data_IF_753120815879
#
_entry.id   IF_753120815879
#
_cell.length_a   1.000
_cell.length_b   1.000
_cell.length_c   1.000
_cell.angle_alpha   90.00
_cell.angle_beta   90.00
_cell.angle_gamma   90.00
#
_symmetry.space_group_name_H-M   'P 1'
#
loop_
_entity.id
_entity.type
_entity.pdbx_description
1 polymer ?
#
# COMPACT_ATOMS: atom_id res chain seq x y z
N UNK A 1 5.79 25.29 6.55
CA UNK A 1 5.05 25.16 5.96
C UNK A 1 5.47 23.49 4.54
N UNK A 2 6.79 23.86 4.20
CA UNK A 2 6.93 22.83 3.71
C UNK A 2 6.93 21.10 4.45
N UNK A 3 6.23 21.17 5.84
CA UNK A 3 6.19 20.00 6.51
C UNK A 3 5.18 19.38 6.50
N UNK A 4 4.01 19.51 5.10
CA UNK A 4 3.03 18.54 4.91
C UNK A 4 3.24 17.84 3.15
N UNK A 5 4.36 17.83 2.63
CA UNK A 5 4.82 17.08 1.67
C UNK A 5 5.45 15.49 2.10
N UNK A 6 4.74 13.97 1.99
CA UNK A 6 5.84 12.93 2.01
C UNK A 6 7.03 13.52 1.39
N UNK A 7 7.88 12.32 1.69
CA UNK A 7 8.97 12.09 1.36
C UNK A 7 9.22 11.55 -0.05
N UNK A 8 8.09 11.06 -1.08
CA UNK A 8 7.95 10.93 -2.00
C UNK A 8 7.71 11.75 -3.04
N UNK A 9 6.47 12.40 -2.58
CA UNK A 9 6.33 13.85 -2.92
C UNK A 9 7.35 15.08 -3.11
N UNK A 10 8.13 15.04 -2.40
CA UNK A 10 9.24 15.67 -2.00
C UNK A 10 10.56 15.31 -3.50
N UNK A 11 10.13 13.52 -3.53
CA UNK A 11 10.90 13.25 -4.76
C UNK A 11 10.77 13.45 -6.14
N UNK A 12 9.38 13.26 -6.28
CA UNK A 12 8.78 13.69 -7.34
C UNK A 12 8.92 15.01 -7.73
N UNK A 13 9.01 15.90 -6.74
CA UNK A 13 9.16 17.57 -7.16
C UNK A 13 10.51 17.63 -7.58
N UNK A 14 11.48 16.87 -6.94
CA UNK A 14 12.84 17.17 -7.21
C UNK A 14 13.29 16.46 -8.36
N UNK A 15 12.71 15.61 -8.89
CA UNK A 15 12.74 15.19 -10.45
C UNK A 15 12.04 16.18 -11.28
N UNK A 16 10.76 16.87 -10.78
CA UNK A 16 10.35 18.04 -11.41
C UNK A 16 11.04 18.87 -12.09
N UNK A 17 11.66 19.42 -11.06
CA UNK A 17 12.70 20.63 -10.41
C UNK A 17 14.03 20.41 -11.30
N UNK A 18 14.46 18.94 -11.07
CA UNK A 18 15.80 18.70 -12.25
C UNK A 18 15.16 18.64 -13.80
N UNK A 19 14.05 18.84 -14.56
CA UNK A 19 13.27 19.22 -15.38
C UNK A 19 13.57 20.78 -16.00
N UNK A 20 13.44 21.24 -15.18
CA UNK A 20 13.58 23.17 -15.15
C UNK A 20 15.23 23.29 -14.92
N UNK A 21 15.78 23.24 -14.02
CA UNK A 21 17.13 23.33 -13.83
C UNK A 21 17.94 22.70 -14.56
N UNK A 22 18.00 22.81 -15.83
CA UNK A 22 19.36 22.41 -16.75
C UNK A 22 20.66 22.16 -16.37
N UNK A 23 21.36 23.25 -15.77
CA UNK A 23 22.64 23.38 -15.64
C UNK A 23 22.96 22.31 -14.21
N UNK A 24 22.24 22.25 -13.55
CA UNK A 24 22.72 21.97 -11.86
C UNK A 24 22.49 22.96 -10.90
N UNK A 25 22.72 23.94 -11.13
CA UNK A 25 23.47 24.94 -10.26
C UNK A 25 22.27 25.16 -8.55
N UNK A 26 20.90 24.32 -8.73
CA UNK A 26 20.26 24.57 -7.67
C UNK A 26 18.79 25.47 -7.98
N UNK A 27 18.60 26.39 -8.73
CA UNK A 27 18.12 27.76 -9.11
C UNK A 27 17.62 27.55 -10.56
N UNK A 28 16.41 27.80 -10.77
CA UNK A 28 15.67 27.84 -11.93
C UNK A 28 15.71 29.25 -12.33
N UNK A 29 16.47 29.66 -13.46
CA UNK A 29 16.61 31.38 -14.05
C UNK A 29 15.22 31.41 -14.97
N UNK A 30 14.71 32.86 -15.28
CA UNK A 30 13.87 32.89 -16.45
C UNK A 30 13.96 32.57 -17.78
N UNK A 31 15.38 32.20 -18.27
CA UNK A 31 15.92 31.26 -19.53
C UNK A 31 15.68 29.84 -19.46
N UNK A 32 15.53 29.34 -18.16
CA UNK A 32 15.16 27.86 -17.81
C UNK A 32 14.12 27.60 -17.98
N UNK A 33 13.32 28.38 -17.36
CA UNK A 33 11.51 28.53 -16.76
C UNK A 33 10.94 28.87 -18.73
N UNK A 34 11.29 29.74 -19.25
CA UNK A 34 11.14 30.21 -20.61
C UNK A 34 11.37 28.83 -21.40
N UNK A 35 12.49 27.97 -21.29
CA UNK A 35 12.86 26.87 -22.25
C UNK A 35 11.67 25.63 -22.07
N UNK A 36 11.61 25.56 -20.83
CA UNK A 36 10.89 24.28 -20.35
C UNK A 36 9.06 24.97 -21.09
N UNK A 37 8.75 26.07 -20.54
CA UNK A 37 7.30 26.74 -20.95
C UNK A 37 7.53 26.93 -22.96
N UNK A 38 7.96 27.13 -23.46
CA UNK A 38 8.07 27.02 -25.08
C UNK A 38 8.05 25.10 -25.62
N UNK A 39 8.78 24.37 -24.53
CA UNK A 39 8.93 22.64 -25.08
C UNK A 39 7.21 22.50 -24.50
N UNK A 40 6.61 22.78 -23.99
CA UNK A 40 5.30 22.56 -23.57
C UNK A 40 4.72 23.24 -24.57
N UNK A 41 4.76 23.69 -25.52
CA UNK A 41 4.10 24.74 -26.28
C UNK A 41 3.53 25.84 -26.16
N UNK A 42 4.10 26.84 -25.34
CA UNK A 42 3.09 28.03 -25.26
C UNK A 42 4.36 29.13 -25.45
N UNK A 43 4.10 30.31 -25.77
CA UNK A 43 5.54 30.98 -25.80
C UNK A 43 5.58 32.58 -24.94
N UNK A 44 5.59 32.58 -23.54
CA UNK A 44 5.64 33.55 -22.77
C UNK A 44 6.72 34.46 -23.55
N UNK A 45 6.61 35.90 -22.91
CA UNK A 45 7.56 37.11 -22.93
C UNK A 45 8.33 37.22 -21.83
N UNK A 46 9.35 37.64 -21.27
CA UNK A 46 9.88 37.71 -20.66
C UNK A 46 9.40 38.54 -19.64
N UNK A 47 8.62 39.29 -19.72
CA UNK A 47 8.03 40.28 -18.64
C UNK A 47 7.26 39.41 -17.68
N UNK A 48 6.59 38.35 -18.74
CA UNK A 48 5.45 37.67 -18.03
C UNK A 48 6.30 36.32 -17.46
N UNK A 49 7.83 35.81 -18.04
CA UNK A 49 8.55 35.30 -16.86
C UNK A 49 9.36 35.54 -15.82
N UNK A 50 9.54 37.13 -15.89
CA UNK A 50 10.04 37.14 -14.95
C UNK A 50 8.54 37.70 -13.50
N UNK A 51 7.91 38.35 -13.93
CA UNK A 51 6.19 38.00 -13.09
C UNK A 51 5.76 36.83 -12.78
N UNK A 52 6.06 35.59 -13.67
CA UNK A 52 5.84 34.51 -12.28
C UNK A 52 6.98 33.91 -11.33
N UNK A 53 8.56 34.28 -11.80
CA UNK A 53 9.35 34.08 -10.87
C UNK A 53 9.04 35.04 -9.69
N UNK A 54 9.08 36.83 -9.75
CA UNK A 54 8.30 37.05 -8.52
C UNK A 54 7.53 36.70 -8.02
N UNK A 55 6.69 36.22 -8.12
CA UNK A 55 5.06 35.68 -7.15
C UNK A 55 5.80 34.60 -6.19
N UNK A 56 6.82 33.84 -6.82
CA UNK A 56 7.39 32.71 -6.02
C UNK A 56 9.01 32.81 -5.11
N UNK A 57 9.84 33.96 -5.62
CA UNK A 57 10.81 34.19 -5.09
C UNK A 57 10.85 34.76 -4.08
N UNK A 58 11.16 34.60 -3.07
CA UNK A 58 10.61 35.22 -1.53
C UNK A 58 12.12 35.84 -1.02
N UNK A 59 13.34 35.47 -1.41
CA UNK A 59 14.54 35.82 -0.73
C UNK A 59 14.73 37.33 -2.08
N UNK A 60 14.56 37.36 -3.22
CA UNK A 60 14.77 38.46 -4.18
C UNK A 60 15.81 38.49 -5.08
N UNK A 61 16.13 37.08 -5.08
CA UNK A 61 17.38 36.76 -5.85
C UNK A 61 16.71 36.67 -7.28
N UNK A 62 16.25 37.27 -7.66
CA UNK A 62 15.63 36.84 -9.31
C UNK A 62 15.53 35.21 -9.65
N UNK A 63 15.64 34.17 -9.22
CA UNK A 63 15.48 32.49 -9.35
C UNK A 63 14.89 32.40 -8.45
N UNK A 64 14.33 31.13 -8.85
CA UNK A 64 13.47 29.81 -7.94
C UNK A 64 14.22 29.26 -7.52
N UNK A 65 14.87 29.15 -6.03
CA UNK A 65 15.18 27.93 -5.50
C UNK A 65 14.03 26.68 -5.03
N UNK A 66 14.90 25.56 -4.96
CA UNK A 66 14.03 23.85 -4.92
C UNK A 66 12.47 24.26 -3.43
N UNK A 67 13.00 25.22 -2.20
CA UNK A 67 12.02 25.72 -1.34
C UNK A 67 11.04 26.44 -1.91
N UNK A 68 11.03 27.42 -2.82
CA UNK A 68 10.45 28.37 -3.47
C UNK A 68 9.14 27.67 -4.71
N UNK A 69 10.18 26.58 -5.35
CA UNK A 69 9.58 25.72 -6.42
C UNK A 69 8.24 24.90 -5.41
N UNK A 70 8.48 24.36 -4.38
CA UNK A 70 7.88 23.76 -3.69
C UNK A 70 6.25 24.44 -3.34
N UNK A 71 6.79 25.75 -2.63
CA UNK A 71 5.34 26.33 -2.47
C UNK A 71 4.69 26.83 -3.89
N UNK A 72 5.34 26.88 -4.80
CA UNK A 72 4.89 27.62 -5.95
C UNK A 72 3.86 26.41 -6.27
N UNK A 73 3.99 25.36 -6.19
CA UNK A 73 3.48 23.64 -6.85
C UNK A 73 2.02 23.65 -5.83
N UNK A 74 2.56 23.67 -4.47
CA UNK A 74 1.55 23.40 -3.32
C UNK A 74 0.62 24.18 -3.48
N UNK A 75 0.69 25.53 -3.97
CA UNK A 75 -0.10 26.59 -4.36
C UNK A 75 -1.26 26.39 -5.75
N UNK A 76 -0.73 26.02 -6.65
CA UNK A 76 -1.14 25.74 -8.01
C UNK A 76 -2.18 24.60 -7.73
N UNK A 77 -1.31 23.79 -7.09
CA UNK A 77 -2.81 22.44 -6.74
C UNK A 77 -3.83 23.08 -5.92
N UNK A 78 -3.80 24.08 -5.23
CA UNK A 78 -4.91 24.48 -4.75
C UNK A 78 -6.26 25.32 -5.20
N UNK A 79 -5.41 26.01 -6.37
CA UNK A 79 -6.20 27.26 -7.23
C UNK A 79 -6.79 26.70 -8.07
N UNK A 80 -6.08 26.28 -9.34
CA UNK A 80 -6.57 26.10 -10.12
C UNK A 80 -7.67 25.62 -11.16
N UNK A 81 -7.36 23.98 -10.62
CA UNK A 81 -8.49 22.82 -11.14
C UNK A 81 -9.79 22.66 -10.52
N UNK A 82 -9.93 23.20 -9.14
CA UNK A 82 -11.42 23.26 -8.56
C UNK A 82 -12.18 24.12 -9.19
N UNK A 83 -11.95 25.58 -9.59
CA UNK A 83 -12.95 26.26 -9.62
C UNK A 83 -14.04 26.28 -10.51
N UNK A 84 -13.19 25.77 -11.82
CA UNK A 84 -13.88 25.52 -13.16
C UNK A 84 -14.37 24.28 -13.81
N UNK A 85 -13.77 23.34 -12.75
CA UNK A 85 -14.31 21.88 -12.72
C UNK A 85 -15.83 21.59 -12.04
N UNK A 86 -15.88 22.62 -10.52
CA UNK A 86 -17.31 22.97 -9.97
C UNK A 86 -18.10 23.75 -11.19
N UNK A 87 -17.74 24.59 -11.76
CA UNK A 87 -18.73 25.12 -12.47
C UNK A 87 -19.09 24.24 -13.74
N UNK A 88 -18.30 23.21 -14.43
CA UNK A 88 -18.91 22.59 -15.40
C UNK A 88 -19.44 21.58 -14.64
N UNK A 89 -19.65 20.70 -13.30
CA UNK A 89 -19.86 19.85 -12.69
C UNK A 89 -21.35 20.52 -12.40
N UNK A 90 -21.43 21.78 -12.04
CA UNK A 90 -22.91 22.61 -11.96
C UNK A 90 -23.77 22.94 -13.14
N UNK A 91 -23.05 23.32 -13.97
CA UNK A 91 -23.72 23.16 -15.85
C UNK A 91 -24.20 21.69 -16.45
N UNK A 92 -23.31 20.52 -15.64
CA UNK A 92 -24.20 19.52 -15.83
C UNK A 92 -25.01 18.94 -15.34
N UNK A 93 -25.75 19.47 -14.24
CA UNK A 93 -26.75 19.33 -13.18
C UNK A 93 -27.91 20.11 -13.84
N UNK A 94 -27.78 21.86 -14.03
CA UNK A 94 -28.63 22.87 -14.21
C UNK A 94 -28.96 22.32 -15.40
N UNK A 95 -30.01 22.10 -16.17
CA UNK A 95 -30.22 20.97 -17.62
C UNK A 95 -30.74 22.47 -17.78
N UNK A 96 -31.74 23.02 -17.34
CA UNK A 96 -32.82 24.57 -18.34
C UNK A 96 -31.56 25.61 -17.95
N UNK A 97 -30.50 25.37 -17.11
CA UNK A 97 -29.58 27.02 -17.07
C UNK A 97 -30.47 27.96 -16.14
N UNK A 98 -31.20 27.50 -15.50
CA UNK A 98 -31.64 28.57 -14.56
C UNK A 98 -30.84 29.20 -13.32
N UNK A 99 -29.87 28.66 -12.93
CA UNK A 99 -28.93 28.60 -11.59
C UNK A 99 -29.10 27.96 -11.20
N UNK A 100 -30.03 27.21 -11.09
CA UNK A 100 -30.66 26.44 -9.69
C UNK A 100 -30.78 24.61 -9.98
N UNK A 101 -30.20 23.95 -9.09
CA UNK A 101 -30.52 22.01 -9.34
C UNK A 101 -31.85 21.71 -8.97
N UNK A 102 -32.98 21.56 -9.67
CA UNK A 102 -34.36 21.00 -9.01
C UNK A 102 -33.49 19.27 -8.45
N UNK A 103 -35.06 18.80 -7.81
CA UNK A 103 -35.35 17.31 -8.09
C UNK A 103 -35.04 16.47 -9.04
N UNK A 104 -35.82 17.11 -9.90
CA UNK A 104 -35.74 16.00 -11.13
C UNK A 104 -34.78 16.31 -11.89
N UNK A 105 -33.95 17.20 -11.67
CA UNK A 105 -32.37 17.63 -12.48
C UNK A 105 -31.23 16.90 -11.70
N UNK A 106 -31.51 16.69 -10.67
CA UNK A 106 -30.75 15.96 -9.76
C UNK A 106 -30.54 14.17 -10.20
N UNK A 107 -32.16 13.65 -9.56
CA UNK A 107 -32.44 12.49 -10.32
C UNK A 107 -32.21 12.43 -11.45
N UNK A 108 -32.40 13.07 -12.83
CA UNK A 108 -32.04 12.83 -14.37
C UNK A 108 -30.75 12.70 -14.34
N UNK A 109 -29.67 13.24 -13.76
CA UNK A 109 -28.32 13.26 -13.65
C UNK A 109 -27.68 11.82 -13.05
N UNK A 110 -28.05 11.42 -11.81
CA UNK A 110 -27.76 10.81 -11.24
C UNK A 110 -28.38 9.13 -11.69
N UNK A 111 -29.57 9.17 -12.31
CA UNK A 111 -29.85 8.19 -13.14
C UNK A 111 -28.69 7.75 -14.62
N UNK A 112 -28.78 8.78 -15.34
CA UNK A 112 -28.20 8.50 -15.73
C UNK A 112 -26.19 8.37 -15.88
N UNK A 113 -25.85 8.29 -14.90
CA UNK A 113 -24.71 8.28 -14.20
C UNK A 113 -24.03 6.67 -13.60
N UNK A 114 -25.73 5.85 -13.76
CA UNK A 114 -25.55 4.71 -13.41
C UNK A 114 -25.70 4.56 -11.54
N UNK A 115 -26.60 5.28 -10.99
CA UNK A 115 -27.04 5.20 -9.81
C UNK A 115 -28.77 5.53 -9.64
N UNK A 116 -29.48 4.54 -9.05
CA UNK A 116 -30.79 4.62 -9.35
C UNK A 116 -31.13 4.95 -7.73
N UNK A 117 -31.32 6.43 -7.75
CA UNK A 117 -31.49 7.16 -6.23
C UNK A 117 -33.24 6.75 -6.06
N UNK A 118 -33.84 6.94 -4.67
CA UNK A 118 -35.55 6.70 -4.98
C UNK A 118 -35.82 8.21 -4.72
N UNK A 119 -37.12 8.44 -4.50
CA UNK A 119 -37.42 9.56 -4.47
C UNK A 119 -36.96 10.18 -3.07
N UNK A 120 -37.51 9.43 -1.81
CA UNK A 120 -36.92 10.02 -0.19
C UNK A 120 -35.32 10.13 -0.89
N UNK A 121 -34.64 9.50 -1.17
CA UNK A 121 -32.98 9.55 -1.29
C UNK A 121 -32.79 11.12 -1.81
N UNK A 122 -33.45 11.81 -3.01
CA UNK A 122 -33.55 12.65 -3.61
C UNK A 122 -33.79 14.14 -2.94
N UNK A 123 -35.19 13.42 -2.14
CA UNK A 123 -35.53 14.69 -1.47
C UNK A 123 -34.83 14.79 -0.11
N UNK A 124 -33.96 13.73 0.53
CA UNK A 124 -33.13 14.32 1.32
C UNK A 124 -31.50 14.63 0.73
N UNK A 125 -31.28 14.50 -0.14
CA UNK A 125 -30.25 15.29 -0.46
C UNK A 125 -30.17 16.87 -0.72
N UNK A 126 -31.38 17.24 -1.53
CA UNK A 126 -32.08 18.51 -1.57
C UNK A 126 -31.84 18.94 -0.11
N UNK A 127 -32.71 18.56 0.82
CA UNK A 127 -32.96 18.86 2.46
C UNK A 127 -31.48 19.32 2.70
N UNK A 128 -31.02 18.73 2.52
CA UNK A 128 -29.31 18.69 3.16
C UNK A 128 -28.28 20.01 2.78
N UNK A 129 -28.54 20.19 1.63
CA UNK A 129 -28.05 21.14 0.41
C UNK A 129 -28.35 22.29 0.57
N UNK A 130 -30.17 22.72 0.40
CA UNK A 130 -30.77 24.02 0.71
C UNK A 130 -30.84 24.36 1.81
N UNK A 131 -30.01 25.62 1.66
CA UNK A 131 -29.70 26.34 3.21
C UNK A 131 -30.94 27.47 3.19
N UNK A 132 -31.23 28.20 2.61
CA UNK A 132 -32.22 29.10 2.31
C UNK A 132 -33.97 28.32 2.56
N UNK A 133 -34.25 26.71 2.14
CA UNK A 133 -35.14 26.56 1.98
C UNK A 133 -35.83 26.28 1.12
N UNK A 134 -35.32 26.84 0.10
CA UNK A 134 -36.35 27.12 -1.31
C UNK A 134 -37.18 25.74 -2.28
N UNK A 135 -36.00 24.85 -1.61
CA UNK A 135 -36.13 23.31 -2.39
C UNK A 135 -35.67 23.61 -3.41
N UNK A 136 -34.63 24.22 -4.24
CA UNK A 136 -33.74 23.49 -4.63
C UNK A 136 -32.40 23.94 -4.40
N UNK A 137 -31.50 23.85 -5.11
CA UNK A 137 -29.76 24.23 -4.96
C UNK A 137 -28.81 25.08 -5.77
N UNK A 138 -28.61 26.39 -5.52
CA UNK A 138 -28.44 27.12 -5.61
C UNK A 138 -26.60 27.22 -6.00
N UNK A 139 -25.73 27.77 -6.50
CA UNK A 139 -24.65 27.49 -6.95
C UNK A 139 -23.53 27.42 -5.63
N UNK A 140 -23.76 28.23 -4.84
CA UNK A 140 -23.25 28.25 -3.58
C UNK A 140 -23.61 27.49 -2.63
N UNK A 141 -24.74 26.88 -2.64
CA UNK A 141 -25.21 25.55 -1.84
C UNK A 141 -24.48 24.44 -2.73
N UNK A 142 -24.45 24.28 -3.81
CA UNK A 142 -23.94 23.20 -4.75
C UNK A 142 -22.16 23.22 -4.31
N UNK A 143 -21.41 24.66 -4.29
CA UNK A 143 -20.18 24.52 -4.17
C UNK A 143 -20.19 24.07 -2.54
N UNK A 144 -21.18 24.75 -1.52
CA UNK A 144 -20.76 24.59 -0.45
C UNK A 144 -21.05 22.98 0.04
N UNK A 145 -21.76 22.44 -0.93
CA UNK A 145 -22.40 20.80 -0.78
C UNK A 145 -21.08 20.30 -1.00
N UNK A 146 -20.46 20.53 -2.18
CA UNK A 146 -19.27 19.85 -2.96
C UNK A 146 -18.34 19.80 -2.36
N UNK A 147 -18.22 20.73 -1.56
CA UNK A 147 -17.07 21.56 -0.65
C UNK A 147 -16.77 20.60 0.73
N UNK A 148 -18.52 20.82 1.24
CA UNK A 148 -18.81 19.89 2.63
C UNK A 148 -18.52 18.43 2.41
N UNK A 149 -18.56 17.94 1.25
CA UNK A 149 -18.56 17.02 0.38
C UNK A 149 -17.40 16.31 0.28
N UNK A 150 -16.50 17.63 -0.46
CA UNK A 150 -15.21 17.19 -0.18
C UNK A 150 -14.45 17.42 1.06
N UNK A 151 -14.54 18.26 2.21
CA UNK A 151 -14.68 18.11 3.97
C UNK A 151 -15.37 17.09 4.13
N UNK A 152 -16.13 16.04 3.88
CA UNK A 152 -16.65 14.87 4.04
C UNK A 152 -16.28 13.73 3.52
N UNK A 153 -16.03 13.79 1.93
CA UNK A 153 -14.97 12.97 1.46
C UNK A 153 -13.51 13.20 1.86
N UNK A 154 -12.89 14.38 2.43
CA UNK A 154 -11.73 14.44 2.63
C UNK A 154 -11.75 14.13 4.31
N UNK A 155 -12.82 14.10 5.08
CA UNK A 155 -12.78 13.31 6.08
C UNK A 155 -13.05 12.32 6.19
N UNK A 156 -13.74 11.28 5.32
CA UNK A 156 -14.33 9.82 4.86
C UNK A 156 -12.87 9.16 4.44
N UNK A 157 -12.44 10.28 3.66
CA UNK A 157 -10.97 9.94 3.54
C UNK A 157 -9.83 9.99 4.69
N UNK A 158 -9.52 11.06 5.35
CA UNK A 158 -8.90 11.24 6.45
C UNK A 158 -9.38 10.49 7.57
N UNK A 159 -10.45 9.50 7.44
CA UNK A 159 -10.85 8.40 8.21
C UNK A 159 -10.33 7.41 7.53
N UNK A 160 -10.60 7.11 6.28
CA UNK A 160 -9.98 5.97 5.12
C UNK A 160 -8.82 6.73 4.87
N UNK A 161 -8.49 7.36 5.40
CA UNK A 161 -6.45 7.99 5.40
C UNK A 161 -5.67 7.56 7.15
N UNK A 162 -6.59 6.84 7.82
CA UNK A 162 -5.69 6.16 8.24
C UNK A 162 -5.13 5.25 7.11
N UNK A 163 -4.12 5.28 6.72
CA UNK A 163 -3.27 4.61 5.90
C UNK A 163 -4.32 2.99 5.74
N UNK A 164 -4.72 3.31 4.70
CA UNK A 164 -5.40 1.37 4.41
C UNK A 164 -3.97 0.64 4.90
N UNK A 165 -3.59 0.05 6.21
CA UNK A 165 -2.37 -0.78 6.85
C UNK A 165 -1.54 -1.78 6.00
N UNK A 166 -1.39 -1.24 4.81
CA UNK A 166 -0.73 -1.96 3.62
C UNK A 166 0.39 -3.34 4.27
N UNK A 167 -0.47 -4.28 3.87
CA UNK A 167 0.35 -5.64 4.20
C UNK A 167 1.41 -5.50 4.00
N UNK A 168 2.44 -6.12 4.90
CA UNK A 168 4.49 -6.35 4.72
C UNK A 168 4.53 -6.70 4.52
N UNK A 169 5.71 -7.47 3.52
CA UNK A 169 6.08 -8.16 2.69
C UNK A 169 7.37 -8.42 3.16
N UNK A 170 7.72 -9.40 3.81
CA UNK A 170 9.90 -9.55 3.68
C UNK A 170 10.11 -9.87 2.32
N UNK A 171 10.91 -9.31 1.48
CA UNK A 171 11.61 -9.89 0.21
C UNK A 171 13.16 -10.41 0.68
N UNK A 172 13.41 -11.76 0.68
CA UNK A 172 14.34 -12.44 0.58
C UNK A 172 15.47 -12.83 -0.79
N UNK A 173 16.49 -11.97 -1.26
CA UNK A 173 17.02 -12.53 -2.21
C UNK A 173 17.55 -13.73 -2.50
N UNK A 174 18.19 -14.22 -3.74
CA UNK A 174 18.98 -15.31 -3.98
C UNK A 174 20.57 -15.33 -3.76
N UNK A 175 20.73 -16.61 -3.60
CA UNK A 175 22.21 -17.01 -3.64
C UNK A 175 22.91 -15.83 -3.93
N UNK A 176 24.69 -15.28 -3.66
CA UNK A 176 25.15 -14.23 -3.97
C UNK A 176 24.56 -12.74 -4.75
N UNK A 177 23.38 -12.52 -4.34
CA UNK A 177 22.30 -11.24 -4.73
C UNK A 177 22.46 -10.17 -3.88
N UNK A 178 21.41 -9.35 -4.11
CA UNK A 178 21.14 -8.54 -2.99
C UNK A 178 19.59 -8.11 -2.67
N UNK A 179 19.10 -7.70 -1.53
CA UNK A 179 17.69 -7.17 -1.39
C UNK A 179 17.30 -6.06 -2.72
N UNK A 180 18.29 -5.06 -3.20
CA UNK A 180 18.30 -4.28 -4.23
C UNK A 180 18.39 -4.61 -5.26
N UNK A 181 18.60 -5.61 -5.57
CA UNK A 181 19.00 -6.72 -6.86
C UNK A 181 17.44 -7.55 -6.82
N UNK A 182 17.29 -8.04 -5.91
CA UNK A 182 15.78 -8.19 -6.15
C UNK A 182 14.42 -7.45 -6.42
N UNK A 183 14.78 -6.34 -5.38
CA UNK A 183 13.96 -4.41 -5.62
C UNK A 183 13.71 -5.07 -7.14
N UNK A 184 14.78 -4.63 -7.60
CA UNK A 184 15.01 -4.68 -9.78
C UNK A 184 14.32 -5.51 -9.90
N UNK A 185 14.25 -6.80 -9.89
CA UNK A 185 13.62 -7.99 -10.37
C UNK A 185 12.31 -8.24 -10.24
N UNK A 186 11.67 -7.74 -8.80
CA UNK A 186 10.44 -7.71 -8.59
C UNK A 186 10.09 -6.26 -9.06
N UNK A 187 10.35 -5.36 -9.65
CA UNK A 187 9.73 -3.98 -9.83
C UNK A 187 9.34 -4.35 -11.48
N UNK A 188 9.80 -5.42 -12.03
CA UNK A 188 9.26 -5.76 -13.62
C UNK A 188 8.24 -6.13 -13.59
N UNK A 189 7.32 -6.92 -12.52
CA UNK A 189 6.02 -7.21 -12.49
C UNK A 189 5.22 -6.29 -12.53
N UNK A 190 4.06 -6.45 -12.82
CA UNK A 190 2.77 -5.28 -12.85
C UNK A 190 2.72 -4.99 -11.23
N UNK A 191 3.17 -3.47 -11.33
CA UNK A 191 2.57 -3.11 -10.05
C UNK A 191 0.95 -2.57 -9.28
N UNK A 192 0.33 -3.15 -9.93
CA UNK A 192 -1.11 -3.46 -9.42
C UNK A 192 -1.00 -4.81 -8.50
N UNK A 193 -0.37 -5.73 -9.01
CA UNK A 193 -0.19 -6.97 -8.18
C UNK A 193 -0.07 -6.79 -6.63
N UNK A 194 1.13 -5.41 -6.21
CA UNK A 194 1.46 -5.00 -4.74
C UNK A 194 0.76 -3.74 -4.56
N UNK A 195 -0.08 -3.18 -5.05
CA UNK A 195 -0.86 -1.69 -4.79
C UNK A 195 -0.75 -1.66 -2.84
N UNK A 196 -1.50 -2.73 -2.69
CA UNK A 196 -1.85 -3.04 -1.31
C UNK A 196 -0.84 -3.36 -0.47
N UNK A 197 0.32 -3.38 -0.54
CA UNK A 197 1.29 -4.00 -0.07
C UNK A 197 3.02 -3.10 -0.20
N UNK A 198 3.43 -3.02 1.14
CA UNK A 198 4.69 -2.29 1.45
C UNK A 198 5.79 -3.62 1.45
N UNK A 199 7.22 -3.23 0.79
CA UNK A 199 7.88 -4.52 0.29
C UNK A 199 9.19 -4.10 0.81
N UNK A 200 9.61 -4.80 2.14
CA UNK A 200 10.74 -4.55 2.31
C UNK A 200 12.06 -5.40 2.19
N UNK A 201 12.90 -5.14 1.48
CA UNK A 201 14.34 -5.72 0.73
C UNK A 201 15.90 -5.71 1.41
N UNK A 202 15.80 -6.19 2.71
CA UNK A 202 17.23 -6.80 3.23
C UNK A 202 18.35 -7.24 2.50
N UNK A 203 19.44 -6.98 3.13
CA UNK A 203 20.38 -7.90 2.32
C UNK A 203 20.97 -8.78 3.68
N UNK A 204 21.43 -9.93 2.91
CA UNK A 204 22.14 -11.22 3.63
C UNK A 204 23.42 -10.43 4.87
N UNK A 205 23.47 -11.28 5.81
CA UNK A 205 24.45 -11.04 6.72
C UNK A 205 25.63 -11.24 6.46
N UNK A 206 26.13 -12.13 5.24
CA UNK A 206 27.24 -12.62 4.92
C UNK A 206 27.61 -12.24 3.39
N UNK A 207 28.33 -11.64 3.47
CA UNK A 207 29.01 -10.91 2.43
C UNK A 207 29.30 -12.38 1.45
N UNK A 208 29.07 -12.33 -0.58
CA UNK A 208 29.38 -13.63 -0.98
C UNK A 208 30.54 -14.19 -0.81
N UNK A 209 31.09 -15.12 -0.48
CA UNK A 209 32.27 -16.30 -0.66
C UNK A 209 32.61 -16.21 -1.60
N UNK A 210 32.33 -16.01 -2.89
CA UNK A 210 32.77 -16.05 -4.18
C UNK A 210 31.64 -15.32 -5.02
N UNK A 211 32.57 -16.27 -6.91
CA UNK A 211 31.97 -14.86 -7.50
C UNK A 211 30.49 -15.27 -7.92
N UNK A 212 29.43 -13.59 -8.18
CA UNK A 212 28.08 -13.72 -8.37
C UNK A 212 27.86 -13.77 -9.74
N UNK A 213 26.74 -14.57 -10.62
CA UNK A 213 26.58 -14.84 -11.76
C UNK A 213 25.83 -13.36 -12.00
N UNK A 214 25.76 -12.02 -11.41
CA UNK A 214 25.20 -11.14 -11.80
C UNK A 214 26.56 -9.83 -11.94
N UNK A 215 27.24 -10.14 -11.34
CA UNK A 215 28.60 -9.43 -11.44
C UNK A 215 28.87 -9.25 -12.57
N UNK A 216 29.02 -7.59 -13.11
CA UNK A 216 29.67 -6.89 -14.44
C UNK A 216 27.71 -6.46 -14.88
N UNK A 217 26.66 -6.99 -14.24
CA UNK A 217 25.03 -6.55 -14.52
C UNK A 217 24.70 -5.66 -13.35
N UNK A 218 25.10 -6.32 -12.54
CA UNK A 218 24.70 -5.60 -11.30
C UNK A 218 25.72 -4.71 -10.30
N UNK A 219 25.98 -3.86 -9.81
CA UNK A 219 27.00 -3.35 -8.97
C UNK A 219 27.03 -4.19 -7.67
N UNK A 220 28.21 -4.67 -6.54
CA UNK A 220 27.78 -4.96 -6.00
C UNK A 220 27.92 -3.95 -4.40
N UNK A 221 27.71 -4.13 -3.07
CA UNK A 221 28.14 -5.97 -2.43
C UNK A 221 27.08 -6.82 -2.68
N UNK A 222 27.51 -8.08 -2.78
CA UNK A 222 26.58 -9.69 -3.34
C UNK A 222 26.97 -9.98 -1.65
N UNK A 223 25.33 -10.80 -1.30
CA UNK A 223 25.37 -11.71 0.27
C UNK A 223 24.66 -13.15 -0.14
N UNK A 224 25.38 -13.59 0.80
CA UNK A 224 24.77 -14.79 1.16
C UNK A 224 23.89 -14.93 2.37
N UNK A 225 22.34 -16.24 2.60
CA UNK A 225 21.88 -16.14 3.95
C UNK A 225 22.53 -17.14 4.28
N UNK A 226 23.21 -17.88 4.42
CA UNK A 226 24.06 -19.31 4.58
C UNK A 226 24.59 -19.43 3.55
N UNK A 227 25.84 -20.60 4.16
CA UNK A 227 26.51 -21.19 3.21
C UNK A 227 26.24 -22.79 3.26
N UNK A 228 26.12 -23.69 2.12
CA UNK A 228 25.76 -25.18 2.15
C UNK A 228 26.97 -26.01 1.32
N UNK A 229 27.08 -27.19 1.65
CA UNK A 229 28.02 -28.01 0.64
C UNK A 229 26.90 -28.46 -0.31
N UNK A 230 27.97 -29.10 -1.52
CA UNK A 230 27.38 -29.64 -2.27
C UNK A 230 26.08 -30.42 -2.56
N UNK A 231 26.21 -31.53 -1.79
CA UNK A 231 24.59 -32.05 -1.54
C UNK A 231 23.32 -31.16 -0.94
N UNK A 232 23.48 -30.20 -0.46
CA UNK A 232 22.32 -28.92 1.01
C UNK A 232 22.41 -30.00 2.06
N UNK A 233 23.01 -30.90 2.29
CA UNK A 233 22.84 -31.41 3.60
C UNK A 233 23.49 -31.21 4.76
N UNK A 234 24.56 -29.97 4.64
CA UNK A 234 25.29 -29.42 5.58
C UNK A 234 24.95 -27.70 5.49
N UNK A 235 24.78 -26.74 6.41
CA UNK A 235 24.45 -25.87 6.21
C UNK A 235 25.21 -24.66 7.58
N UNK A 236 26.05 -23.96 7.07
CA UNK A 236 26.83 -22.70 8.14
C UNK A 236 26.13 -21.93 7.80
N UNK A 237 26.57 -21.37 9.14
CA UNK A 237 26.06 -19.55 9.50
C UNK A 237 24.19 -19.69 9.01
N UNK A 238 23.17 -20.54 9.07
CA UNK A 238 21.54 -20.43 9.37
C UNK A 238 21.31 -20.10 10.45
N UNK A 239 21.85 -21.15 11.25
CA UNK A 239 21.20 -20.32 12.91
C UNK A 239 21.37 -18.98 13.07
N UNK A 240 22.45 -18.53 13.21
CA UNK A 240 22.70 -16.77 12.75
C UNK A 240 21.81 -16.25 12.14
N UNK A 241 21.47 -17.03 10.52
CA UNK A 241 20.63 -15.80 9.89
C UNK A 241 18.99 -15.93 9.97
N UNK A 242 18.60 -16.98 10.77
CA UNK A 242 17.45 -17.30 11.10
C UNK A 242 17.25 -16.16 12.96
N UNK A 243 18.23 -16.21 13.25
CA UNK A 243 18.14 -15.27 14.91
C UNK A 243 18.08 -13.75 14.26
N UNK A 244 18.80 -13.68 12.52
CA UNK A 244 19.36 -12.24 12.43
C UNK A 244 17.61 -11.59 11.93
N UNK A 245 16.88 -12.68 10.85
CA UNK A 245 15.60 -12.51 10.01
C UNK A 245 14.68 -12.56 11.84
N UNK A 246 14.43 -13.25 12.62
CA UNK A 246 13.77 -13.25 13.57
C UNK A 246 13.87 -11.84 14.27
N UNK A 247 14.92 -11.34 14.62
CA UNK A 247 15.43 -9.95 15.09
C UNK A 247 14.95 -8.98 13.81
N UNK A 248 14.76 -9.05 12.80
CA UNK A 248 14.71 -8.04 11.54
C UNK A 248 12.95 -7.96 11.37
N UNK A 249 12.19 -9.22 11.90
CA UNK A 249 10.66 -9.00 11.48
C UNK A 249 10.09 -8.55 12.78
N UNK A 250 10.58 -8.65 14.20
CA UNK A 250 10.26 -8.37 15.63
C UNK A 250 10.48 -6.42 15.37
N UNK A 251 11.70 -6.45 14.75
CA UNK A 251 12.00 -4.90 14.86
C UNK A 251 11.28 -3.63 13.86
N UNK A 252 10.98 -3.98 12.75
CA UNK A 252 10.80 -3.47 11.90
C UNK A 252 9.37 -3.92 11.26
N UNK A 253 8.99 -5.22 11.57
CA UNK A 253 7.21 -5.59 11.54
C UNK A 253 6.52 -4.45 12.08
N UNK A 254 5.01 -5.56 12.10
CA UNK A 254 4.81 -6.85 12.21
C UNK A 254 4.75 -6.94 10.30
N UNK A 255 5.11 -7.99 9.98
CA UNK A 255 5.34 -8.41 8.70
C UNK A 255 3.72 -9.54 8.14
N UNK A 256 3.19 -9.28 7.48
CA UNK A 256 2.01 -10.29 7.16
C UNK A 256 2.68 -11.20 5.92
N UNK A 257 3.55 -11.09 5.09
CA UNK A 257 3.91 -12.40 3.93
C UNK A 257 5.21 -12.29 3.87
N UNK A 258 5.94 -13.39 3.74
CA UNK A 258 7.05 -13.42 2.37
C UNK A 258 7.07 -14.12 1.23
N UNK A 259 8.54 -12.91 0.74
CA UNK A 259 8.29 -13.49 -0.47
C UNK A 259 10.10 -13.68 -0.76
N UNK A 260 10.46 -14.54 -1.71
CA UNK A 260 11.71 -14.98 -1.04
C UNK A 260 12.05 -15.72 -3.22
N UNK A 261 13.15 -15.83 -3.41
CA UNK A 261 14.10 -16.15 -4.56
C UNK A 261 15.00 -16.93 -4.05
N UNK A 262 15.41 -18.36 -4.57
CA UNK A 262 16.43 -19.32 -4.44
C UNK A 262 16.12 -19.71 -3.16
N UNK A 263 17.65 -18.92 -2.23
CA UNK A 263 17.85 -19.28 -0.76
C UNK A 263 16.79 -18.73 -0.14
N UNK A 264 16.50 -17.31 -0.11
CA UNK A 264 15.34 -16.54 0.13
C UNK A 264 14.14 -17.40 0.28
N UNK A 265 13.90 -18.09 -0.65
CA UNK A 265 12.45 -19.03 -0.73
C UNK A 265 12.63 -20.14 0.18
N UNK A 266 13.61 -20.66 -0.08
CA UNK A 266 13.93 -22.04 0.52
C UNK A 266 13.82 -21.36 2.37
N UNK A 267 14.83 -20.21 2.87
CA UNK A 267 14.51 -19.38 4.59
C UNK A 267 13.07 -19.24 4.20
N UNK A 268 12.32 -18.47 3.64
CA UNK A 268 10.88 -18.00 4.24
C UNK A 268 10.19 -19.20 4.39
N UNK A 269 10.17 -20.61 3.71
CA UNK A 269 9.49 -21.63 4.18
C UNK A 269 9.98 -22.02 5.64
N UNK A 270 11.52 -22.34 5.70
CA UNK A 270 11.57 -22.64 7.21
C UNK A 270 11.08 -21.92 8.03
N UNK A 271 11.04 -20.11 7.79
CA UNK A 271 10.40 -19.53 9.26
C UNK A 271 8.93 -19.42 9.08
N UNK A 272 7.88 -19.78 8.05
CA UNK A 272 7.11 -20.10 8.14
C UNK A 272 6.58 -21.65 8.73
N UNK A 273 7.45 -22.37 8.26
CA UNK A 273 7.11 -23.90 8.84
C UNK A 273 7.72 -23.64 10.53
N UNK A 274 8.79 -23.38 10.96
CA UNK A 274 9.04 -23.07 12.71
C UNK A 274 8.20 -22.32 13.19
N UNK A 275 7.34 -20.73 12.39
CA UNK A 275 6.33 -20.14 13.19
C UNK A 275 5.16 -20.97 13.74
N UNK A 276 4.94 -22.10 12.42
CA UNK A 276 3.65 -22.86 12.59
C UNK A 276 3.76 -23.76 13.94
N UNK A 277 5.42 -23.96 13.92
CA UNK A 277 5.29 -25.14 15.10
C UNK A 277 5.97 -24.43 16.67
N UNK A 278 5.58 -22.99 16.32
CA UNK A 278 6.51 -22.54 17.80
C UNK A 278 7.62 -22.49 17.86
N UNK A 279 8.32 -22.71 16.98
CA UNK A 279 10.14 -22.33 17.43
C UNK A 279 10.59 -20.93 17.26
N UNK A 280 10.28 -20.06 16.59
CA UNK A 280 10.49 -18.77 15.99
C UNK A 280 8.80 -18.03 15.99
N UNK A 281 9.59 -16.36 16.16
CA UNK A 281 8.58 -15.40 16.18
C UNK A 281 7.43 -15.78 16.89
N UNK A 282 7.55 -16.15 18.44
CA UNK A 282 6.34 -16.42 19.42
C UNK A 282 5.20 -15.22 19.56
N UNK A 283 6.25 -14.19 19.47
CA UNK A 283 5.79 -12.66 19.72
C UNK A 283 5.02 -12.46 18.10
N UNK A 284 5.41 -12.55 17.28
CA UNK A 284 4.79 -11.99 15.90
C UNK A 284 3.40 -12.68 16.35
N UNK A 285 2.62 -11.87 15.35
CA UNK A 285 1.44 -12.61 14.45
C UNK A 285 1.62 -13.32 13.39
N UNK A 286 0.80 -14.65 13.53
CA UNK A 286 1.06 -15.85 11.89
C UNK A 286 1.30 -14.82 10.94
N UNK A 287 2.28 -15.06 10.02
CA UNK A 287 2.58 -15.18 8.75
C UNK A 287 1.64 -15.69 7.97
N UNK A 288 1.07 -14.85 7.21
CA UNK A 288 -0.67 -15.25 6.12
C UNK A 288 0.12 -15.87 5.07
N UNK A 289 0.86 -15.21 4.20
CA UNK A 289 1.20 -15.89 2.84
C UNK A 289 2.44 -16.19 2.43
N UNK A 290 2.66 -16.56 1.64
CA UNK A 290 4.67 -16.82 1.00
C UNK A 290 4.43 -16.63 -0.67
N UNK A 291 5.16 -16.31 -1.32
CA UNK A 291 5.76 -15.79 -2.81
C UNK A 291 6.43 -16.41 -2.70
N UNK A 292 7.04 -17.66 -3.12
CA UNK A 292 8.33 -18.79 -3.68
C UNK A 292 8.43 -18.43 -5.11
N UNK A 293 10.22 -18.16 -4.99
CA UNK A 293 10.68 -18.11 -6.30
C UNK A 293 11.68 -19.21 -6.61
N UNK A 294 11.48 -20.30 -7.21
CA UNK A 294 12.46 -21.02 -7.39
C UNK A 294 13.10 -21.76 -5.46
N UNK A 295 11.86 -21.74 -4.75
CA UNK A 295 12.48 -22.33 -3.37
C UNK A 295 12.62 -24.02 -3.42
N UNK A 296 13.45 -24.29 -2.14
CA UNK A 296 13.30 -25.78 -2.03
C UNK A 296 12.65 -25.84 -0.20
N UNK A 297 12.83 -27.11 0.15
CA UNK A 297 13.20 -27.75 1.42
C UNK A 297 14.52 -27.39 1.98
N UNK A 298 14.66 -27.34 2.66
CA UNK A 298 15.66 -28.27 3.94
C UNK A 298 16.02 -29.35 3.54
N UNK A 299 16.92 -29.75 3.85
CA UNK A 299 17.20 -31.54 3.86
C UNK A 299 17.87 -32.32 4.98
N UNK A 300 18.29 -31.56 6.00
CA UNK A 300 18.49 -31.80 7.35
C UNK A 300 17.34 -32.62 8.01
N UNK A 301 17.77 -33.97 8.39
CA UNK A 301 16.22 -34.39 9.12
C UNK A 301 15.76 -33.50 10.13
N UNK A 302 16.68 -32.94 11.40
CA UNK A 302 16.27 -32.45 12.17
C UNK A 302 15.16 -30.93 11.97
N UNK A 303 15.92 -30.12 10.50
CA UNK A 303 14.81 -29.14 10.07
C UNK A 303 13.74 -30.04 9.77
N UNK A 304 13.52 -30.55 8.34
CA UNK A 304 12.65 -31.13 7.92
C UNK A 304 11.48 -32.07 9.08
N UNK A 305 11.48 -32.94 9.71
CA UNK A 305 10.92 -33.10 10.88
C UNK A 305 10.16 -32.33 11.94
N UNK A 306 10.67 -30.86 12.03
CA UNK A 306 10.16 -29.78 12.40
C UNK A 306 9.22 -28.75 11.27
N UNK A 307 10.35 -27.86 10.22
CA UNK A 307 9.54 -27.29 9.25
C UNK A 307 8.15 -27.43 8.61
N UNK A 308 8.28 -28.86 8.31
CA UNK A 308 7.35 -29.04 7.44
C UNK A 308 7.02 -31.08 7.82
N UNK A 309 6.67 -31.06 9.04
CA UNK A 309 5.73 -31.62 9.82
C UNK A 309 4.57 -32.07 9.58
N UNK A 310 3.45 -31.11 9.64
CA UNK A 310 2.18 -30.54 9.20
C UNK A 310 2.22 -29.80 7.88
N UNK A 311 1.46 -29.40 7.21
CA UNK A 311 1.26 -28.71 5.95
C UNK A 311 0.99 -26.94 6.81
N UNK A 312 1.89 -26.50 6.29
CA UNK A 312 1.84 -25.16 6.46
C UNK A 312 0.72 -24.34 5.75
N UNK A 313 -0.26 -23.87 6.34
CA UNK A 313 -1.36 -23.00 6.01
C UNK A 313 -1.76 -21.88 5.35
N UNK A 314 -0.41 -20.93 5.85
CA UNK A 314 -0.19 -19.80 4.95
C UNK A 314 -0.03 -19.76 3.47
N UNK A 315 -1.31 -19.34 2.68
CA UNK A 315 -1.68 -19.55 1.67
C UNK A 315 -0.46 -18.92 0.72
N UNK A 316 -0.06 -19.95 0.05
CA UNK A 316 1.26 -19.91 -0.83
C UNK A 316 1.00 -20.04 -2.53
N UNK A 317 2.14 -19.31 -3.39
CA UNK A 317 2.02 -19.07 -4.79
C UNK A 317 3.44 -20.06 -4.77
N UNK A 318 3.82 -20.67 -5.97
CA UNK A 318 4.95 -21.15 -5.77
C UNK A 318 5.12 -21.01 -7.79
N UNK A 319 6.68 -19.83 -8.30
CA UNK A 319 6.74 -19.91 -9.22
C UNK A 319 8.23 -21.34 -9.68
N UNK A 320 7.69 -21.82 -10.46
CA UNK A 320 8.40 -22.92 -11.29
C UNK A 320 8.82 -22.90 -12.38
N UNK A 321 10.68 -22.48 -12.79
CA UNK A 321 11.07 -22.95 -13.73
C UNK A 321 11.26 -24.19 -14.73
N UNK A 322 11.05 -24.46 -15.78
CA UNK A 322 10.58 -25.54 -16.59
C UNK A 322 12.04 -26.34 -16.65
N UNK A 323 12.89 -25.33 -17.00
CA UNK A 323 14.36 -25.37 -17.43
C UNK A 323 15.28 -25.55 -15.96
N UNK A 324 14.35 -24.57 -14.59
CA UNK A 324 15.17 -24.77 -13.68
C UNK A 324 16.19 -26.18 -12.75
N UNK A 325 16.93 -25.96 -12.40
CA UNK A 325 17.97 -27.18 -12.05
C UNK A 325 16.92 -27.61 -10.48
N UNK A 326 16.45 -26.63 -9.48
CA UNK A 326 15.61 -26.76 -8.81
C UNK A 326 14.04 -26.85 -8.81
N UNK A 327 13.85 -27.37 -10.15
CA UNK A 327 12.28 -27.58 -10.67
C UNK A 327 11.97 -29.05 -9.90
N UNK A 328 12.42 -29.67 -9.67
CA UNK A 328 12.05 -30.90 -9.04
C UNK A 328 11.80 -30.55 -7.16
N UNK A 329 12.63 -29.86 -6.46
CA UNK A 329 12.74 -29.32 -5.13
C UNK A 329 12.15 -28.59 -5.15
N UNK A 330 11.40 -27.15 -5.97
CA UNK A 330 10.46 -26.52 -6.04
C UNK A 330 8.83 -27.45 -5.67
N UNK A 331 8.94 -28.15 -6.88
CA UNK A 331 7.67 -28.82 -6.38
C UNK A 331 7.38 -29.58 -5.24
N UNK A 332 8.95 -30.12 -4.87
CA UNK A 332 8.37 -30.92 -3.52
C UNK A 332 8.39 -29.79 -2.74
N UNK A 333 9.23 -28.99 -2.51
CA UNK A 333 8.23 -27.80 -1.49
C UNK A 333 7.06 -27.20 -1.37
N UNK A 334 6.31 -27.15 -2.73
CA UNK A 334 5.10 -26.75 -2.83
C UNK A 334 4.17 -27.69 -2.02
N UNK A 335 4.27 -29.08 -1.95
CA UNK A 335 3.44 -29.91 -1.25
C UNK A 335 3.44 -29.78 -0.04
N UNK A 336 4.46 -29.07 0.92
CA UNK A 336 4.47 -28.62 2.02
C UNK A 336 3.49 -27.97 2.63
N UNK A 337 3.13 -26.66 1.61
CA UNK A 337 1.59 -26.45 2.06
C UNK A 337 0.40 -26.62 1.44
N UNK A 338 -1.03 -25.93 2.34
CA UNK A 338 -2.25 -26.30 2.23
C UNK A 338 -2.39 -25.89 0.27
N UNK A 339 -2.90 -26.19 -0.42
CA UNK A 339 -3.58 -25.88 -1.64
C UNK A 339 -2.44 -24.51 -2.58
N UNK A 340 -1.41 -24.95 -2.50
CA UNK A 340 -0.82 -23.89 -2.96
C UNK A 340 -1.32 -23.75 -4.28
N UNK A 341 -1.09 -21.95 -4.94
CA UNK A 341 -1.04 -21.93 -6.14
C UNK A 341 0.40 -22.17 -6.73
N UNK A 342 0.45 -22.87 -7.96
CA UNK A 342 1.58 -23.18 -8.59
C UNK A 342 1.46 -22.41 -9.96
N UNK A 343 2.53 -21.89 -10.35
CA UNK A 343 3.00 -20.60 -11.56
C UNK A 343 3.91 -21.11 -12.62
N UNK A 344 3.80 -22.23 -13.51
CA UNK A 344 5.14 -22.81 -14.82
C UNK A 344 5.48 -21.46 -15.12
N UNK A 345 6.63 -21.18 -15.47
CA UNK A 345 7.35 -20.70 -16.57
C UNK A 345 8.77 -21.33 -17.47
N UNK A 346 8.93 -20.77 -18.48
CA UNK A 346 9.83 -21.46 -19.73
C UNK A 346 11.08 -21.36 -19.05
N UNK A 347 11.72 -20.67 -18.35
CA UNK A 347 12.91 -20.29 -17.75
C UNK A 347 13.84 -21.35 -16.93
N UNK A 348 14.79 -20.65 -16.56
CA UNK A 348 15.80 -21.40 -15.86
C UNK A 348 15.47 -21.03 -14.55
N UNK A 349 17.20 -20.83 -13.76
CA UNK A 349 16.71 -20.31 -12.30
C UNK A 349 16.59 -18.85 -12.15
N UNK A 350 15.55 -18.09 -12.22
CA UNK A 350 14.99 -17.08 -12.44
C UNK A 350 13.95 -16.45 -11.62
N UNK A 351 14.22 -14.71 -11.13
CA UNK A 351 12.24 -14.21 -11.15
C UNK A 351 12.16 -13.79 -12.74
N UNK A 352 11.31 -14.64 -12.78
CA UNK A 352 10.21 -14.41 -14.11
C UNK A 352 9.69 -13.21 -14.72
N UNK A 353 9.88 -13.25 -15.93
CA UNK A 353 8.97 -11.78 -16.43
C UNK A 353 7.63 -12.86 -16.16
N UNK A 354 6.79 -11.75 -15.76
CA UNK A 354 5.15 -12.68 -15.77
C UNK A 354 4.32 -12.16 -16.87
N UNK A 355 3.61 -13.14 -18.05
CA UNK A 355 2.66 -12.50 -19.21
C UNK A 355 1.06 -11.97 -18.09
N UNK A 356 0.22 -11.72 -19.12
CA UNK A 356 -0.72 -11.12 -18.52
C UNK A 356 -1.70 -12.35 -18.24
N UNK A 357 -1.76 -13.15 -18.51
CA UNK A 357 -2.76 -14.56 -17.86
C UNK A 357 -1.79 -14.14 -16.61
N UNK A 358 -0.35 -14.57 -16.21
CA UNK A 358 0.33 -15.02 -14.37
C UNK A 358 -0.11 -13.30 -13.50
N UNK A 359 -0.07 -12.36 -14.38
CA UNK A 359 -0.33 -10.91 -14.09
C UNK A 359 -1.78 -11.20 -13.23
N UNK A 360 -2.80 -11.58 -14.22
CA UNK A 360 -4.24 -11.53 -13.57
C UNK A 360 -4.20 -12.77 -12.54
N UNK A 361 -3.62 -13.75 -12.88
CA UNK A 361 -3.75 -14.56 -11.55
C UNK A 361 -3.31 -14.57 -10.54
N UNK A 362 -1.69 -13.50 -10.53
CA UNK A 362 -1.26 -13.13 -9.15
C UNK A 362 -1.84 -11.77 -8.49
N UNK A 363 -2.63 -11.22 -9.27
CA UNK A 363 -3.66 -9.71 -9.02
C UNK A 363 -5.01 -10.62 -8.24
N UNK A 364 -5.65 -11.70 -8.63
CA UNK A 364 -6.87 -12.31 -8.01
C UNK A 364 -6.24 -13.07 -6.96
N UNK A 365 -5.04 -13.69 -6.56
CA UNK A 365 -4.32 -14.18 -5.65
C UNK A 365 -3.84 -13.02 -4.54
N UNK A 366 -3.82 -12.07 -4.78
CA UNK A 366 -3.52 -10.89 -3.92
C UNK A 366 -4.62 -10.29 -2.93
N UNK A 367 -5.72 -10.24 -4.26
CA UNK A 367 -6.91 -9.69 -3.79
C UNK A 367 -7.45 -11.10 -2.44
N UNK A 368 -7.69 -11.91 -3.31
CA UNK A 368 -8.20 -12.83 -1.82
C UNK A 368 -7.48 -12.80 -0.86
N UNK A 369 -6.22 -12.68 -0.38
CA UNK A 369 -5.30 -11.86 0.47
C UNK A 369 -6.33 -11.20 1.31
N UNK A 370 -6.24 -10.02 0.79
CA UNK A 370 -6.65 -8.78 0.87
C UNK A 370 -7.98 -8.78 1.70
N UNK A 371 -8.80 -9.22 0.94
CA UNK A 371 -10.27 -9.63 1.16
C UNK A 371 -10.30 -10.62 2.49
N UNK A 372 -9.50 -11.75 2.51
CA UNK A 372 -9.88 -12.94 3.74
C UNK A 372 -9.78 -11.76 4.86
N UNK A 373 -8.63 -11.06 5.40
CA UNK A 373 -8.30 -10.42 5.80
C UNK A 373 -8.66 -9.28 6.43
N UNK A 374 -9.30 -8.59 5.25
CA UNK A 374 -10.38 -7.72 5.99
C UNK A 374 -11.56 -7.32 6.32
N UNK A 375 -11.98 -8.89 5.92
CA UNK A 375 -13.34 -9.40 6.38
C UNK A 375 -13.20 -9.75 7.75
N UNK A 376 -11.80 -10.62 8.54
CA UNK A 376 -11.53 -10.99 9.97
C UNK A 376 -11.78 -9.94 10.94
N UNK A 377 -10.63 -8.71 10.27
CA UNK A 377 -11.17 -7.63 11.42
C UNK A 377 -12.52 -6.80 11.36
N UNK A 378 -13.18 -7.19 10.30
CA UNK A 378 -14.54 -6.42 10.73
C UNK A 378 -15.34 -7.38 11.42
N UNK A 379 -14.76 -8.48 11.57
CA UNK A 379 -15.73 -9.46 12.77
C UNK A 379 -15.02 -9.02 14.24
N UNK A 380 -13.47 -9.05 14.29
CA UNK A 380 -12.90 -9.00 15.29
C UNK A 380 -13.37 -7.45 15.98
N UNK A 381 -13.51 -6.26 15.41
CA UNK A 381 -14.00 -5.38 15.79
C UNK A 381 -15.49 -5.38 16.16
N UNK A 382 -16.08 -6.74 15.87
CA UNK A 382 -17.74 -6.49 16.47
C UNK A 382 -17.70 -7.40 17.73
N UNK A 383 -16.67 -7.89 18.51
CA UNK A 383 -16.86 -8.84 19.18
C UNK A 383 -16.29 -7.24 20.24
N UNK A 384 -15.92 -6.43 20.08
CA UNK A 384 -15.13 -5.31 20.98
C UNK A 384 -16.17 -4.47 21.11
N UNK A 385 -17.32 -4.16 20.51
CA UNK A 385 -18.44 -3.19 20.94
C UNK A 385 -19.23 -3.88 21.61
N UNK A 386 -19.38 -5.16 21.77
CA UNK A 386 -20.33 -6.38 22.32
C UNK A 386 -20.46 -5.68 23.58
N UNK A 387 -19.59 -5.73 24.30
CA UNK A 387 -19.26 -5.55 25.60
C UNK A 387 -19.57 -4.35 26.67
N UNK A 388 -18.76 -3.37 25.83
CA UNK A 388 -19.32 -1.83 25.95
C UNK A 388 -20.72 -1.70 26.01
N UNK A 389 -21.81 -1.71 25.39
CA UNK A 389 -23.84 -2.17 25.35
C UNK A 389 -23.87 -3.01 26.89
N UNK A 390 -22.90 -3.64 27.29
CA UNK A 390 -23.73 -4.63 28.20
C UNK A 390 -23.71 -3.96 29.57
N UNK A 391 -21.92 -3.12 29.40
CA UNK A 391 -21.92 -2.55 30.97
C UNK A 391 -22.50 -1.26 31.14
N UNK A 392 -23.26 -0.40 30.41
CA UNK A 392 -24.17 0.42 30.40
C UNK A 392 -25.36 0.29 30.57
N UNK A 393 -26.45 -0.77 29.81
CA UNK A 393 -27.56 -1.16 30.65
C UNK A 393 -27.60 -1.57 32.05
N UNK A 394 -26.16 -2.13 32.26
CA UNK A 394 -26.71 -2.76 33.86
C UNK A 394 -26.23 -1.69 35.14
N UNK A 395 -25.81 -0.58 35.04
CA UNK A 395 -26.24 0.43 35.45
C UNK A 395 -26.92 1.77 35.63
N UNK A 396 -27.84 1.51 34.79
CA UNK A 396 -29.62 2.20 35.04
C UNK A 396 -30.35 1.50 35.69
N UNK A 397 -30.32 -0.02 35.66
CA UNK A 397 -31.32 -0.62 36.49
C UNK A 397 -30.91 -0.94 37.61
N UNK A 398 -30.25 -0.46 38.53
CA UNK A 398 -29.56 -0.64 39.80
C UNK A 398 -29.82 0.63 40.88
N UNK A 399 -30.47 0.97 40.03
CA UNK A 399 -31.02 2.40 41.57
C UNK A 399 -32.66 2.39 41.51
N UNK A 400 -33.45 1.59 41.08
CA UNK A 400 -35.22 1.87 41.54
C UNK A 400 -35.07 0.61 43.06
N UNK A 401 -34.32 -0.11 42.95
CA UNK A 401 -34.88 -1.14 44.17
C UNK A 401 -34.36 -1.01 45.55
N UNK A 402 -34.42 0.41 46.03
CA UNK A 402 -33.73 0.41 47.63
C UNK A 402 -34.30 1.27 48.05
N UNK A 403 -35.21 2.06 48.07
CA UNK A 403 -36.04 2.66 48.76
C UNK A 403 -37.18 1.71 49.40
N UNK A 404 -37.54 0.84 49.38
CA UNK A 404 -39.35 -0.49 50.07
C UNK A 404 -38.14 -1.67 50.62
N UNK A 405 -37.28 -1.22 51.60
CA UNK A 405 -37.28 -2.56 52.90
C UNK A 405 -36.94 -1.76 54.08
N UNK A 406 -37.29 -0.69 54.40
CA UNK A 406 -37.37 0.04 55.75
C UNK A 406 -38.96 -0.36 56.60
N UNK A 407 -39.68 -1.53 56.55
CA UNK A 407 -40.83 -1.59 57.30
C UNK A 407 -41.01 -2.79 57.13
N UNK A 408 -41.07 -3.62 58.27
CA UNK A 408 -41.64 -4.88 58.57
C UNK A 408 -40.77 -6.17 58.68
N UNK A 409 -39.39 -5.28 59.88
CA UNK A 409 -39.05 -6.66 61.08
C UNK A 409 -39.48 -6.38 62.44
N UNK A 410 -40.46 -6.19 62.72
CA UNK A 410 -41.30 -6.06 64.16
C UNK A 410 -42.61 -6.77 64.44
N UNK A 411 -41.72 -8.37 64.55
CA UNK A 411 -42.85 -9.26 65.38
C UNK A 411 -42.15 -10.62 65.15
N UNK A 412 -42.27 -11.82 66.10
CA UNK A 412 -41.69 -12.54 66.47
C UNK A 412 -40.59 -13.11 66.21
#
# INVERSE_FOLDING_TARGET
MADQLTDDQISEFKEAFSLFDKDGDGCITTKELGTVMRSLGQNPTEAELQDMINEVDADGNGTIDFPEFLNLMARKMKDTDSEEELKEAFRVFDKDQNGFISAAELRHVMTNLGEKLTDEEVDEMIREADVDGDGQINYEEFVKVMMANQVQLTKSMEVAQEKEKKMKILCLHGFRTSGSFLKKQISKWDPSIFAHFDMDFPDGLFPAGGKSDIEGIFPPPYFEWFQFEKDFTEYTNLEECVKYLCEYIMSKGPFDGLLGFSQGATLSALLLGYQAQGKVLKDHPPLKFFISISGSKFRTPDICDVAYKDPIKAKSVHFIGDKDWLKLPSQDLATAFDNPLIIRHPQGHTVPRLDETTVVQMRGWTAEILLQYSSRNLEAGKTDSGDTLKVQNAAANGKVDKEVEIVEAAKA
#
